data_IF_160986988653
#
_entry.id   IF_160986988653
#
_cell.length_a   1.000
_cell.length_b   1.000
_cell.length_c   1.000
_cell.angle_alpha   90.00
_cell.angle_beta   90.00
_cell.angle_gamma   90.00
#
_symmetry.space_group_name_H-M   'P 1'
#
loop_
_entity.id
_entity.type
_entity.pdbx_description
1 polymer ?
#
# COMPACT_ATOMS: atom_id res chain seq x y z
N UNK A 1 12.95 -8.01 36.39
CA UNK A 1 12.05 -8.77 35.85
C UNK A 1 10.43 -8.78 35.95
N UNK A 2 9.71 -8.63 35.53
CA UNK A 2 8.40 -8.62 35.81
C UNK A 2 7.40 -8.33 34.37
N UNK A 3 7.58 -8.97 33.79
CA UNK A 3 6.55 -9.14 32.66
C UNK A 3 5.05 -9.35 32.74
N UNK A 4 3.95 -8.47 32.91
CA UNK A 4 2.78 -8.22 33.67
C UNK A 4 2.07 -7.73 32.34
N UNK A 5 0.86 -8.40 31.87
CA UNK A 5 -0.03 -8.23 31.18
C UNK A 5 -0.90 -8.93 29.89
N UNK A 6 -0.62 -10.19 30.31
CA UNK A 6 -1.26 -10.93 28.81
C UNK A 6 -3.29 -9.85 29.03
N UNK A 7 -3.57 -9.02 27.65
CA UNK A 7 -4.76 -8.52 27.57
C UNK A 7 -5.41 -9.55 27.98
N UNK A 8 -7.08 -9.91 28.74
CA UNK A 8 -7.78 -10.74 28.73
C UNK A 8 -8.62 -10.97 27.91
N UNK A 9 -8.68 -12.22 27.45
CA UNK A 9 -9.52 -12.50 26.01
C UNK A 9 -10.76 -12.33 26.08
N UNK A 10 -11.27 -11.64 26.91
CA UNK A 10 -12.71 -11.02 26.48
C UNK A 10 -12.84 -9.44 25.77
N UNK A 11 -11.27 -8.91 26.31
CA UNK A 11 -11.31 -7.80 25.35
C UNK A 11 -11.36 -7.60 24.10
N UNK A 12 -10.93 -9.15 23.21
CA UNK A 12 -11.02 -9.28 22.07
C UNK A 12 -12.56 -9.76 21.27
N UNK A 13 -12.73 -10.47 22.10
CA UNK A 13 -14.16 -10.39 21.22
C UNK A 13 -15.09 -9.36 21.55
N UNK A 14 -15.26 -8.11 21.72
CA UNK A 14 -15.80 -7.33 21.78
C UNK A 14 -14.96 -6.20 20.46
N UNK A 15 -13.99 -6.77 20.31
CA UNK A 15 -13.59 -5.93 18.84
C UNK A 15 -13.55 -6.65 17.40
N UNK A 16 -14.16 -7.90 17.63
CA UNK A 16 -14.88 -8.69 16.45
C UNK A 16 -15.85 -8.14 16.31
N UNK A 17 -16.70 -8.10 17.47
CA UNK A 17 -18.08 -7.67 17.77
C UNK A 17 -18.33 -6.29 16.56
N UNK A 18 -17.48 -5.29 17.20
CA UNK A 18 -17.89 -4.02 17.30
C UNK A 18 -17.61 -3.89 15.32
N UNK A 19 -16.39 -4.45 14.72
CA UNK A 19 -15.67 -4.34 13.56
C UNK A 19 -16.69 -5.17 12.94
N UNK A 20 -17.27 -6.13 13.26
CA UNK A 20 -18.73 -6.96 12.42
C UNK A 20 -19.95 -5.51 12.29
N UNK A 21 -20.13 -5.00 13.22
CA UNK A 21 -20.90 -4.09 13.54
C UNK A 21 -20.71 -3.07 12.14
N UNK A 22 -19.51 -2.45 12.83
CA UNK A 22 -19.13 -1.39 11.43
C UNK A 22 -18.95 -2.13 9.91
N UNK A 23 -18.85 -3.14 9.42
CA UNK A 23 -18.48 -3.85 8.13
C UNK A 23 -20.61 -3.84 7.60
N UNK A 24 -21.12 -4.06 9.16
CA UNK A 24 -22.59 -4.61 7.98
C UNK A 24 -23.38 -3.27 8.06
N UNK A 25 -22.89 -1.97 9.18
CA UNK A 25 -23.50 -0.98 9.03
C UNK A 25 -23.35 -0.46 7.23
N UNK A 26 -21.86 -0.09 6.94
CA UNK A 26 -21.32 0.30 6.05
C UNK A 26 -20.26 -0.51 5.26
N UNK A 27 -21.05 -1.97 3.90
CA UNK A 27 -20.07 -2.58 3.84
C UNK A 27 -18.96 -1.85 2.70
N UNK A 28 -17.78 -2.49 2.61
CA UNK A 28 -16.53 -2.06 1.83
C UNK A 28 -17.03 -2.59 0.14
N UNK A 29 -16.67 -1.31 -0.82
CA UNK A 29 -17.46 -1.76 -1.57
C UNK A 29 -15.52 -2.38 -2.48
N UNK A 30 -15.78 -2.60 -3.52
CA UNK A 30 -14.67 -2.59 -4.32
C UNK A 30 -14.61 -2.24 -6.13
N UNK A 31 -15.84 -1.44 -5.75
CA UNK A 31 -16.40 -1.51 -7.71
C UNK A 31 -14.86 -0.90 -8.65
N UNK A 32 -14.30 0.05 -8.26
CA UNK A 32 -13.09 0.13 -8.77
C UNK A 32 -11.90 -0.87 -9.42
N UNK A 33 -11.95 -1.54 -8.54
CA UNK A 33 -10.92 -3.16 -8.22
C UNK A 33 -12.03 -3.99 -9.55
N UNK A 34 -13.11 -4.21 -9.36
CA UNK A 34 -13.59 -4.85 -10.61
C UNK A 34 -14.04 -4.56 -11.62
N UNK A 35 -13.71 -3.36 -11.80
CA UNK A 35 -13.81 -2.34 -13.31
C UNK A 35 -12.69 -2.63 -13.83
N UNK A 36 -11.32 -2.86 -13.19
CA UNK A 36 -10.44 -3.18 -13.43
C UNK A 36 -9.26 -4.28 -13.49
N UNK A 37 -9.98 -5.44 -14.01
CA UNK A 37 -9.22 -6.53 -13.37
C UNK A 37 -8.24 -6.57 -14.39
N UNK A 38 -7.50 -6.46 -15.18
CA UNK A 38 -6.52 -6.13 -16.33
C UNK A 38 -5.32 -5.71 -15.14
N UNK A 39 -5.47 -4.47 -14.59
CA UNK A 39 -4.53 -3.96 -13.84
C UNK A 39 -4.07 -4.14 -12.19
N UNK A 40 -4.93 -5.66 -11.85
CA UNK A 40 -4.72 -6.53 -10.86
C UNK A 40 -3.82 -7.43 -10.86
N UNK A 41 -2.63 -7.77 -10.13
CA UNK A 41 -1.74 -8.93 -10.31
C UNK A 41 -2.77 -10.31 -9.61
N UNK A 42 -3.29 -10.15 -8.77
CA UNK A 42 -3.92 -11.12 -7.88
C UNK A 42 -5.60 -10.89 -7.55
N UNK A 43 -6.62 -11.80 -8.27
CA UNK A 43 -7.92 -11.43 -7.91
C UNK A 43 -8.39 -11.66 -6.63
N UNK A 44 -7.57 -12.22 -5.81
CA UNK A 44 -8.02 -13.02 -4.00
C UNK A 44 -7.50 -11.75 -3.53
N UNK A 45 -6.83 -10.68 -3.86
CA UNK A 45 -6.19 -9.57 -3.10
C UNK A 45 -6.96 -7.97 -3.66
N UNK A 46 -8.28 -7.86 -2.59
CA UNK A 46 -8.98 -6.63 -3.02
C UNK A 46 -8.68 -5.84 -2.85
N UNK A 47 -8.72 -4.74 -3.87
CA UNK A 47 -8.22 -3.14 -3.58
C UNK A 47 -9.56 -2.65 -3.10
N UNK A 48 -9.47 -1.75 -1.44
CA UNK A 48 -11.10 -1.25 -1.02
C UNK A 48 -10.96 0.14 -1.69
N UNK A 49 -12.08 0.61 -2.41
CA UNK A 49 -12.41 1.82 -2.42
C UNK A 49 -12.38 3.18 -1.78
N UNK A 50 -12.62 2.80 -0.36
CA UNK A 50 -12.56 3.99 0.62
C UNK A 50 -11.05 3.83 0.64
N UNK A 51 -10.20 3.44 0.11
CA UNK A 51 -8.35 3.61 0.91
C UNK A 51 -7.89 3.70 -0.01
N UNK A 52 -8.57 3.51 -1.32
CA UNK A 52 -7.27 3.39 -2.62
C UNK A 52 -6.64 5.06 -3.08
N UNK A 53 -6.16 4.56 -3.62
CA UNK A 53 -4.94 6.00 -4.01
C UNK A 53 -6.01 5.80 -5.30
N UNK A 54 -6.29 7.64 -5.78
CA UNK A 54 -7.21 8.08 -6.71
C UNK A 54 -5.48 8.81 -7.49
N UNK A 55 -5.52 8.27 -8.67
CA UNK A 55 -4.37 9.31 -9.75
C UNK A 55 -4.78 10.21 -9.80
N UNK A 56 -4.63 11.08 -10.21
CA UNK A 56 -4.63 12.41 -10.95
C UNK A 56 -4.30 12.18 -12.39
N UNK A 57 -5.35 12.50 -13.11
CA UNK A 57 -5.70 12.76 -14.50
C UNK A 57 -4.75 14.02 -15.59
N UNK A 58 -3.48 14.44 -14.70
CA UNK A 58 -2.46 15.44 -14.87
C UNK A 58 -2.15 14.38 -16.11
N UNK A 59 -1.23 13.33 -16.04
CA UNK A 59 -0.27 13.12 -16.51
C UNK A 59 -0.85 11.71 -17.33
N UNK A 60 -2.32 11.60 -17.43
CA UNK A 60 -2.81 10.49 -18.42
C UNK A 60 -4.06 9.87 -17.97
N UNK A 61 -4.48 9.03 -18.34
CA UNK A 61 -6.28 8.72 -18.54
C UNK A 61 -5.75 7.44 -17.76
N UNK A 62 -7.38 7.24 -16.71
CA UNK A 62 -7.94 6.64 -15.14
C UNK A 62 -7.21 7.05 -14.13
N UNK A 63 -7.88 6.39 -13.58
CA UNK A 63 -7.61 6.91 -11.53
C UNK A 63 -7.51 6.13 -11.00
N UNK A 64 -7.18 4.60 -11.57
CA UNK A 64 -6.91 3.38 -10.73
C UNK A 64 -5.93 2.82 -11.26
N UNK A 65 -5.06 2.74 -9.99
CA UNK A 65 -4.30 2.06 -9.83
C UNK A 65 -4.01 0.63 -8.19
N UNK A 66 -3.38 -0.02 -8.09
CA UNK A 66 -3.75 -1.24 -7.18
C UNK A 66 -2.91 -0.59 -5.75
N UNK A 67 -3.18 -0.16 -5.10
CA UNK A 67 -2.80 0.96 -3.98
C UNK A 67 -3.51 1.36 -3.02
N UNK A 68 -3.47 1.65 -1.82
CA UNK A 68 -4.32 2.00 -0.46
C UNK A 68 -3.19 2.68 0.37
N UNK A 69 -3.98 3.78 0.98
CA UNK A 69 -3.75 4.63 1.66
C UNK A 69 -3.49 3.92 3.18
N UNK A 70 -2.93 3.58 4.11
CA UNK A 70 -2.59 2.75 5.37
C UNK A 70 -2.51 4.12 6.37
N UNK A 71 -3.08 3.77 7.70
CA UNK A 71 -2.59 4.67 8.47
C UNK A 71 -1.22 3.97 9.67
N UNK A 72 -0.45 5.44 9.44
CA UNK A 72 0.32 5.22 10.46
C UNK A 72 0.56 4.98 11.83
N UNK A 73 1.01 4.53 12.66
CA UNK A 73 1.25 4.87 14.21
C UNK A 73 1.06 6.43 14.46
N UNK A 74 1.17 7.07 13.52
CA UNK A 74 1.19 8.65 14.24
C UNK A 74 0.45 9.80 13.46
N UNK A 75 0.03 9.05 11.89
CA UNK A 75 -1.23 10.20 11.75
C UNK A 75 -2.00 8.69 10.47
N UNK A 76 -3.24 9.46 10.30
CA UNK A 76 -3.40 8.67 9.24
C UNK A 76 -3.34 8.98 7.26
N UNK A 77 -3.76 7.70 6.74
CA UNK A 77 -2.84 7.65 5.55
C UNK A 77 -1.18 7.78 5.00
N UNK A 78 -0.56 7.15 6.46
CA UNK A 78 0.52 7.53 6.42
C UNK A 78 1.66 7.23 5.56
N UNK A 79 1.02 5.70 5.14
CA UNK A 79 1.68 4.80 3.85
C UNK A 79 1.07 4.47 2.81
N UNK A 80 1.40 4.12 2.06
CA UNK A 80 0.72 4.13 0.50
C UNK A 80 1.42 2.37 0.45
N UNK A 81 0.14 1.17 0.13
CA UNK A 81 0.90 -0.09 0.14
C UNK A 81 0.31 -0.22 -1.62
N UNK A 82 1.01 -0.75 -1.98
CA UNK A 82 1.14 -0.80 -3.36
C UNK A 82 1.31 -2.20 -3.90
N UNK A 83 0.50 -3.16 -4.64
CA UNK A 83 1.41 -3.79 -5.86
C UNK A 83 2.57 -3.54 -6.50
N UNK A 84 3.34 -4.54 -6.56
CA UNK A 84 4.43 -4.63 -7.75
C UNK A 84 4.02 -4.11 -8.99
N UNK A 85 3.85 -3.37 -9.76
CA UNK A 85 3.79 -3.50 -11.11
C UNK A 85 4.46 -4.60 -12.19
N UNK A 86 4.10 -4.86 -12.96
CA UNK A 86 3.49 -6.45 -13.76
C UNK A 86 3.75 -6.27 -15.16
N UNK A 87 3.33 -5.19 -15.64
CA UNK A 87 2.89 -4.82 -17.19
C UNK A 87 3.41 -3.73 -17.04
N UNK A 88 3.61 -2.87 -18.75
CA UNK A 88 4.07 -1.44 -18.85
C UNK A 88 3.00 -0.76 -18.69
N UNK A 89 1.91 -0.96 -18.44
CA UNK A 89 0.92 -0.12 -18.18
C UNK A 89 0.84 -0.27 -16.64
N UNK A 90 1.02 -1.11 -15.86
CA UNK A 90 0.82 -0.65 -14.48
C UNK A 90 2.31 -0.18 -14.22
N UNK A 91 3.19 -0.32 -14.69
CA UNK A 91 4.54 0.47 -14.38
C UNK A 91 4.38 2.40 -14.50
N UNK A 92 3.51 2.70 -15.62
CA UNK A 92 3.01 3.87 -15.76
C UNK A 92 2.26 4.51 -14.79
N UNK A 93 1.64 3.41 -14.68
CA UNK A 93 0.70 4.15 -13.26
C UNK A 93 0.79 4.03 -11.99
N UNK A 94 2.05 3.39 -11.86
CA UNK A 94 2.85 3.45 -10.57
C UNK A 94 3.62 4.32 -10.50
N UNK A 95 4.62 5.14 -11.52
CA UNK A 95 5.07 6.09 -11.10
C UNK A 95 4.19 7.71 -11.60
N UNK A 96 3.01 7.18 -11.74
CA UNK A 96 1.90 8.50 -11.61
C UNK A 96 1.82 8.77 -10.24
N UNK A 97 1.48 7.20 -9.59
CA UNK A 97 1.09 7.03 -8.20
C UNK A 97 2.12 7.92 -7.46
N UNK A 98 3.87 7.19 -7.56
CA UNK A 98 4.56 8.14 -7.05
C UNK A 98 4.64 9.80 -7.17
N UNK A 99 4.50 10.51 -8.22
CA UNK A 99 4.67 11.60 -8.60
C UNK A 99 3.14 12.22 -7.81
N UNK A 100 2.06 11.74 -8.25
CA UNK A 100 0.91 12.21 -7.23
C UNK A 100 1.05 11.91 -5.78
N UNK A 101 1.52 11.10 -5.19
CA UNK A 101 2.00 10.99 -3.92
C UNK A 101 2.84 11.37 -3.32
N UNK A 102 4.07 11.51 -3.74
CA UNK A 102 5.15 12.37 -3.81
C UNK A 102 5.64 12.03 -2.62
N UNK A 103 5.81 10.50 -2.43
CA UNK A 103 6.67 9.84 -1.43
C UNK A 103 8.18 10.55 -0.85
N UNK A 104 8.97 9.98 -0.15
CA UNK A 104 10.14 10.51 0.47
C UNK A 104 10.99 8.80 0.30
N UNK A 105 10.58 7.67 0.66
CA UNK A 105 10.65 6.47 0.09
C UNK A 105 10.14 5.70 -0.17
N UNK A 106 10.52 4.30 -1.43
CA UNK A 106 9.91 3.84 -1.66
C UNK A 106 10.76 2.31 -0.96
N UNK A 107 9.97 1.19 -0.31
CA UNK A 107 10.37 0.26 0.36
C UNK A 107 9.81 -0.63 -0.31
N UNK A 108 10.72 -1.80 -1.00
CA UNK A 108 10.16 -3.37 -1.47
C UNK A 108 10.18 -4.25 -0.94
N UNK A 109 9.05 -4.52 -0.51
CA UNK A 109 9.25 -6.04 0.84
C UNK A 109 8.77 -7.34 -0.24
N UNK A 110 10.13 -8.12 -0.47
CA UNK A 110 9.87 -9.66 -1.00
C UNK A 110 11.28 -9.76 -1.78
N UNK A 111 10.92 -10.82 -2.18
CA UNK A 111 12.39 -11.08 -3.27
C UNK A 111 11.69 -10.85 -4.44
N UNK A 112 13.18 -10.28 -4.89
CA UNK A 112 13.65 -10.12 -6.83
C UNK A 112 13.83 -11.06 -7.52
N UNK A 113 13.55 -12.54 -7.19
CA UNK A 113 13.90 -13.76 -7.49
C UNK A 113 13.05 -13.53 -9.62
N UNK A 114 13.91 -13.85 -9.84
CA UNK A 114 13.56 -13.71 -11.66
C UNK A 114 13.08 -15.18 -12.31
N UNK A 115 13.57 -16.04 -11.59
CA UNK A 115 13.60 -17.44 -11.57
C UNK A 115 12.00 -18.24 -11.89
N UNK A 116 10.91 -17.84 -11.23
CA UNK A 116 9.43 -18.16 -11.61
C UNK A 116 8.18 -17.00 -10.98
N UNK A 117 7.84 -16.50 -12.31
CA UNK A 117 6.96 -15.68 -12.47
C UNK A 117 5.74 -15.57 -11.44
N UNK A 118 5.72 -17.23 -11.03
CA UNK A 118 4.23 -17.40 -9.75
C UNK A 118 5.10 -17.31 -8.11
N UNK A 119 6.07 -16.92 -8.27
CA UNK A 119 6.39 -16.33 -6.99
C UNK A 119 7.00 -15.58 -6.17
N UNK A 120 6.96 -14.20 -7.72
CA UNK A 120 7.08 -12.59 -7.26
C UNK A 120 6.22 -12.30 -6.50
N UNK A 121 5.25 -12.70 -6.01
CA UNK A 121 3.82 -12.73 -5.42
C UNK A 121 3.50 -11.47 -4.43
N UNK A 122 4.74 -11.49 -3.76
CA UNK A 122 5.00 -10.33 -2.59
C UNK A 122 6.08 -9.51 -2.56
N UNK A 123 6.00 -8.68 -4.01
CA UNK A 123 6.73 -6.90 -3.31
C UNK A 123 5.46 -6.53 -3.59
N UNK A 124 5.52 -5.84 -2.29
CA UNK A 124 4.45 -5.08 -1.42
C UNK A 124 5.72 -3.65 -1.49
N UNK A 125 4.84 -2.64 -2.59
CA UNK A 125 5.54 -1.42 -2.51
C UNK A 125 5.05 -0.41 -0.89
N UNK A 126 5.79 0.00 0.11
CA UNK A 126 5.40 0.70 1.01
C UNK A 126 6.24 2.27 0.70
N UNK A 127 5.18 2.81 0.41
CA UNK A 127 5.45 4.63 -0.10
C UNK A 127 5.64 5.23 1.70
N UNK A 128 6.81 6.01 1.79
CA UNK A 128 6.63 6.77 3.21
C UNK A 128 6.35 8.15 3.01
N UNK A 129 5.08 8.96 3.44
CA UNK A 129 4.76 10.14 3.40
C UNK A 129 5.75 10.86 3.90
N UNK A 130 5.97 12.65 3.68
CA UNK A 130 6.38 13.69 4.49
C UNK A 130 5.42 13.51 5.80
N UNK A 131 5.60 13.46 7.00
CA UNK A 131 4.93 14.30 8.14
C UNK A 131 5.32 16.36 7.77
N UNK A 132 4.39 16.39 7.64
CA UNK A 132 3.39 17.73 7.61
C UNK A 132 3.68 18.94 8.71
N UNK A 133 4.50 18.24 10.11
CA UNK A 133 5.00 18.90 11.09
C UNK A 133 6.05 18.49 11.29
N UNK A 134 7.39 19.96 10.89
CA UNK A 134 8.45 20.14 11.07
C UNK A 134 9.15 19.69 12.06
N UNK A 135 9.84 18.22 12.15
CA UNK A 135 10.89 17.25 13.13
C UNK A 135 12.37 18.28 11.82
N UNK A 136 12.72 18.37 12.66
CA UNK A 136 13.93 19.47 12.36
C UNK A 136 15.53 18.29 12.28
N UNK A 137 14.70 16.99 11.84
CA UNK A 137 15.72 15.73 11.92
C UNK A 137 15.78 14.59 11.30
N UNK A 138 14.79 15.04 10.48
CA UNK A 138 14.90 14.11 9.07
C UNK A 138 15.36 14.09 7.84
N UNK A 139 16.70 14.38 8.01
CA UNK A 139 17.45 14.51 7.10
C UNK A 139 18.03 12.70 7.07
N UNK A 140 17.81 11.40 6.78
CA UNK A 140 18.15 10.72 6.87
C UNK A 140 18.78 10.21 4.96
N UNK A 141 19.88 10.99 4.74
CA UNK A 141 21.08 10.41 3.56
C UNK A 141 20.62 8.92 3.16
N UNK A 142 20.56 9.06 1.64
CA UNK A 142 20.41 8.21 0.63
C UNK A 142 21.05 7.10 0.82
N UNK A 143 21.05 5.73 0.84
CA UNK A 143 21.40 4.83 0.27
C UNK A 143 20.95 3.79 -0.47
N UNK A 144 20.62 4.11 -1.75
CA UNK A 144 20.36 3.86 -2.69
C UNK A 144 21.13 2.87 -3.37
N UNK A 145 21.45 1.12 -2.69
CA UNK A 145 21.99 -0.17 -3.73
C UNK A 145 21.38 0.11 -4.36
N UNK A 146 22.05 0.71 -5.46
CA UNK A 146 21.29 0.13 -6.98
C UNK A 146 22.32 -1.10 -7.18
N UNK A 147 21.64 -1.86 -7.25
CA UNK A 147 22.15 -3.25 -8.84
C UNK A 147 20.90 -3.41 -9.31
N UNK A 148 20.43 -2.49 -9.93
CA UNK A 148 19.56 -3.11 -10.88
C UNK A 148 21.15 -2.78 -12.38
N UNK A 149 21.21 -3.80 -12.49
CA UNK A 149 22.22 -4.38 -13.71
C UNK A 149 21.01 -4.65 -14.19
N UNK A 150 20.68 -4.31 -15.47
CA UNK A 150 20.46 -3.96 -16.97
C UNK A 150 21.32 -4.86 -17.66
N UNK A 151 21.47 -6.05 -18.07
CA UNK A 151 22.31 -6.66 -19.86
C UNK A 151 20.75 -6.85 -20.43
#
# INVERSE_FOLDING_TARGET
>A
LRLNGSKPFFSQINIFKELHQRIALNPPTFDSFLENPTLNRSPNVLCLDRSRVILSTKYGNGNYCHASYVDSYERKDGYVFSQAPFSEETEELFWRMVIDVDPKMIIVLGSVEFTNITRATIATFVLLRSCAHTCADCTMDMVIHSKVDVI
#
